data_IF_653254072277
#
_entry.id   IF_653254072277
#
_cell.length_a   1.000
_cell.length_b   1.000
_cell.length_c   1.000
_cell.angle_alpha   90.00
_cell.angle_beta   90.00
_cell.angle_gamma   90.00
#
_symmetry.space_group_name_H-M   'P 1'
#
loop_
_entity.id
_entity.type
_entity.pdbx_description
1 polymer ?
#
# COMPACT_ATOMS: atom_id res chain seq x y z
N UNK A 1 3.63 19.67 -20.51
CA UNK A 1 3.16 18.80 -19.39
C UNK A 1 2.27 18.33 -18.82
N UNK A 2 1.45 17.29 -19.53
CA UNK A 2 0.44 16.84 -18.24
C UNK A 2 0.35 16.46 -16.83
N UNK A 3 0.21 17.24 -16.08
CA UNK A 3 0.04 17.21 -14.61
C UNK A 3 -0.52 15.66 -14.53
N UNK A 4 0.16 14.41 -14.68
CA UNK A 4 -0.75 13.10 -14.09
C UNK A 4 -1.37 13.71 -12.31
N UNK A 5 -2.38 12.98 -12.33
CA UNK A 5 -3.16 12.76 -11.12
C UNK A 5 -2.19 11.98 -10.42
N UNK A 6 -1.63 12.15 -8.97
CA UNK A 6 -1.07 11.23 -8.44
C UNK A 6 -2.26 10.44 -7.44
N UNK A 7 -2.20 9.19 -7.60
CA UNK A 7 -3.08 8.15 -7.25
C UNK A 7 -2.03 7.61 -6.17
N UNK A 8 -3.11 7.19 -4.70
CA UNK A 8 -2.17 6.99 -3.52
C UNK A 8 -3.58 5.78 -3.12
N UNK A 9 -2.52 4.94 -2.76
CA UNK A 9 -3.09 4.28 -2.06
C UNK A 9 -2.43 3.71 -0.71
N UNK A 10 -3.29 3.58 0.58
CA UNK A 10 -2.74 3.42 1.86
C UNK A 10 -3.93 1.99 3.02
N UNK A 11 -3.03 0.83 3.40
CA UNK A 11 -3.82 0.35 3.96
C UNK A 11 -4.21 0.69 5.75
N UNK A 12 -5.28 1.10 6.19
CA UNK A 12 -4.63 2.32 7.56
C UNK A 12 -5.76 1.41 8.62
N UNK A 13 -4.99 1.91 9.68
CA UNK A 13 -6.11 1.43 11.22
C UNK A 13 -6.68 2.69 11.73
N UNK A 14 -7.43 3.04 12.38
CA UNK A 14 -8.19 4.13 13.38
C UNK A 14 -7.27 4.98 13.44
N UNK A 15 -6.59 4.47 14.76
CA UNK A 15 -5.13 5.29 15.30
C UNK A 15 -4.22 6.10 14.14
N UNK A 16 -4.28 5.50 13.07
CA UNK A 16 -3.84 6.57 11.55
C UNK A 16 -4.52 7.28 11.50
N UNK A 17 -5.90 8.18 11.35
CA UNK A 17 -6.77 8.86 10.93
C UNK A 17 -6.15 10.43 11.07
N UNK A 18 -5.91 10.49 11.63
CA UNK A 18 -4.84 12.12 12.73
C UNK A 18 -3.60 12.23 11.56
N UNK A 19 -2.54 11.09 11.30
CA UNK A 19 -1.74 11.00 10.29
C UNK A 19 -2.18 11.51 9.24
N UNK A 20 -3.29 10.46 8.45
CA UNK A 20 -4.01 10.80 7.26
C UNK A 20 -4.11 12.44 7.02
N UNK A 21 -5.01 12.96 7.81
CA UNK A 21 -5.42 14.32 7.51
C UNK A 21 -4.37 15.40 7.44
N UNK A 22 -3.24 14.72 8.53
CA UNK A 22 -1.95 15.62 7.82
C UNK A 22 -1.16 15.89 6.92
N UNK A 23 -1.24 14.13 6.72
CA UNK A 23 -0.61 14.22 5.14
C UNK A 23 -1.73 14.31 3.68
N UNK A 24 -3.07 14.31 4.41
CA UNK A 24 -3.89 15.18 3.19
C UNK A 24 -3.75 16.62 2.82
N UNK A 25 -3.39 17.07 3.84
CA UNK A 25 -3.24 18.85 4.01
C UNK A 25 -1.87 18.87 3.17
N UNK A 26 -0.90 18.38 3.83
CA UNK A 26 0.50 18.02 3.00
C UNK A 26 0.67 18.37 1.30
N UNK A 27 -0.08 16.56 0.92
CA UNK A 27 -0.42 16.25 -0.42
C UNK A 27 -0.71 17.30 -0.70
N UNK A 28 -2.30 17.96 -0.51
CA UNK A 28 -3.01 19.32 -1.16
C UNK A 28 -2.36 20.52 -1.58
N UNK A 29 -1.07 20.75 -0.64
CA UNK A 29 0.15 21.98 -1.07
C UNK A 29 1.28 21.46 -1.19
N UNK A 30 0.86 20.67 -1.92
CA UNK A 30 2.40 20.27 -2.44
C UNK A 30 1.97 19.43 -4.48
N UNK A 31 0.99 18.99 -3.94
CA UNK A 31 0.69 18.38 -5.59
C UNK A 31 -1.02 19.11 -5.79
N UNK A 32 -0.61 19.37 -6.86
CA UNK A 32 -2.21 20.21 -8.13
C UNK A 32 -3.40 19.29 -8.04
N UNK A 33 -3.26 17.63 -8.00
CA UNK A 33 -4.69 16.80 -8.33
C UNK A 33 -3.69 15.36 -7.91
N UNK A 34 -4.71 14.98 -6.62
CA UNK A 34 -4.61 13.88 -5.65
C UNK A 34 -5.77 13.48 -5.81
N UNK A 35 -5.48 11.45 -5.83
CA UNK A 35 -6.68 11.21 -5.19
C UNK A 35 -6.24 10.01 -4.37
N UNK A 36 -6.69 10.01 -3.20
CA UNK A 36 -6.41 8.90 -2.26
C UNK A 36 -7.43 7.60 -1.82
N UNK A 37 -6.90 6.83 -2.02
CA UNK A 37 -7.63 4.89 -1.47
C UNK A 37 -7.47 5.22 -0.41
N UNK A 38 -8.07 4.62 0.58
CA UNK A 38 -7.98 4.27 1.74
C UNK A 38 -8.84 2.79 1.83
N UNK A 39 -7.89 2.02 2.60
CA UNK A 39 -8.71 0.41 2.85
C UNK A 39 -8.23 0.32 4.48
N UNK A 40 -9.89 0.12 5.06
CA UNK A 40 -9.81 0.01 6.41
C UNK A 40 -11.07 -0.66 6.84
N UNK A 41 -10.72 -1.55 7.71
CA UNK A 41 -11.41 -2.63 8.80
C UNK A 41 -13.37 -2.20 8.49
N UNK A 42 -13.63 -2.79 8.18
CA UNK A 42 -15.07 -2.83 8.46
C UNK A 42 -15.70 -1.67 9.34
N UNK A 43 -15.49 -2.64 10.79
CA UNK A 43 -15.87 -1.69 11.97
C UNK A 43 -15.44 -0.50 12.10
N UNK A 44 -14.45 -0.18 11.35
CA UNK A 44 -14.11 1.61 11.22
C UNK A 44 -14.91 2.18 9.82
N UNK A 45 -14.98 1.60 9.08
CA UNK A 45 -15.82 2.78 7.98
C UNK A 45 -16.13 3.66 7.94
N UNK A 46 -17.34 3.41 8.38
CA UNK A 46 -18.24 4.81 9.22
C UNK A 46 -17.65 5.77 9.61
N UNK A 47 -16.89 5.60 11.09
CA UNK A 47 -15.69 6.38 11.23
C UNK A 47 -14.35 7.10 10.26
N UNK A 48 -14.20 6.49 9.33
CA UNK A 48 -13.24 7.12 8.74
C UNK A 48 -14.27 7.74 7.57
N UNK A 49 -15.34 7.31 6.84
CA UNK A 49 -15.84 8.14 6.12
C UNK A 49 -16.56 9.46 7.05
N UNK A 50 -16.47 9.87 7.86
CA UNK A 50 -17.02 11.10 8.67
C UNK A 50 -16.09 11.66 9.05
N UNK A 51 -14.98 11.08 9.20
CA UNK A 51 -13.60 12.04 9.54
C UNK A 51 -12.60 12.35 8.74
N UNK A 52 -12.96 11.82 7.71
CA UNK A 52 -12.41 11.96 6.11
C UNK A 52 -13.02 12.30 5.12
N UNK A 53 -13.70 13.18 5.33
CA UNK A 53 -15.11 13.46 4.09
C UNK A 53 -14.66 14.44 3.24
N UNK A 54 -13.55 13.98 2.67
CA UNK A 54 -12.95 14.54 1.25
C UNK A 54 -13.14 14.41 0.08
N UNK A 55 -13.18 15.41 -0.81
CA UNK A 55 -13.54 14.84 -2.41
C UNK A 55 -12.56 13.88 -3.02
N UNK A 56 -11.10 14.10 -2.60
CA UNK A 56 -10.04 13.43 -2.92
C UNK A 56 -10.31 12.11 -2.15
N UNK A 57 -10.81 11.59 -1.23
CA UNK A 57 -10.55 10.44 -0.94
C UNK A 57 -11.41 9.44 -0.62
N UNK A 58 -11.19 7.84 -1.14
CA UNK A 58 -12.26 6.66 -1.26
C UNK A 58 -11.91 5.88 -0.46
N UNK A 59 -12.87 5.80 0.41
CA UNK A 59 -12.86 4.88 1.28
C UNK A 59 -13.06 3.59 1.20
N UNK A 60 -12.31 2.46 1.58
CA UNK A 60 -12.77 0.83 1.37
C UNK A 60 -12.77 0.18 2.43
N UNK A 61 -13.52 -0.62 2.44
CA UNK A 61 -13.60 -2.13 3.24
C UNK A 61 -12.35 -2.96 2.84
N UNK A 62 -11.44 -3.84 3.93
CA UNK A 62 -10.90 -4.69 3.65
C UNK A 62 -11.65 -5.79 2.91
N UNK A 63 -12.78 -6.25 3.43
CA UNK A 63 -13.46 -7.46 3.40
C UNK A 63 -14.16 -6.94 1.72
N UNK A 64 -14.14 -5.70 1.12
CA UNK A 64 -14.46 -5.38 -0.32
C UNK A 64 -13.26 -6.05 -0.98
N UNK A 65 -12.35 -5.80 -0.84
CA UNK A 65 -11.18 -6.87 -1.50
C UNK A 65 -10.80 -7.99 -1.64
N UNK A 66 -10.53 -8.40 -0.45
CA UNK A 66 -10.33 -9.70 0.66
C UNK A 66 -10.63 -10.30 2.46
N UNK A 67 -11.15 -10.66 2.47
CA UNK A 67 -11.59 -10.89 3.92
C UNK A 67 -10.71 -11.48 4.47
N UNK A 68 -10.05 -11.28 6.01
CA UNK A 68 -9.17 -11.84 6.69
C UNK A 68 -9.66 -13.48 6.68
N UNK A 69 -11.28 -13.84 6.62
CA UNK A 69 -10.98 -15.25 6.72
C UNK A 69 -10.29 -15.77 5.81
N UNK A 70 -10.56 -15.10 4.17
CA UNK A 70 -10.14 -15.66 3.05
C UNK A 70 -8.69 -15.47 3.00
N UNK A 71 -7.91 -14.36 3.64
CA UNK A 71 -6.95 -14.61 3.53
C UNK A 71 -6.18 -15.72 4.66
N UNK A 72 -6.47 -15.74 5.87
CA UNK A 72 -6.02 -16.80 7.20
C UNK A 72 -6.17 -18.68 5.99
N UNK A 73 -7.33 -18.64 5.15
CA UNK A 73 -6.95 -19.82 4.71
C UNK A 73 -5.76 -20.14 3.77
N UNK A 74 -5.73 -19.09 2.82
CA UNK A 74 -4.87 -18.70 2.04
C UNK A 74 -3.53 -19.32 2.62
N UNK A 75 -3.65 -18.65 3.54
CA UNK A 75 -2.00 -18.25 4.27
C UNK A 75 -1.53 -19.38 5.46
N UNK A 76 -2.74 -20.60 5.82
CA UNK A 76 -2.52 -21.58 6.84
C UNK A 76 -2.02 -22.65 5.60
N UNK A 77 -2.47 -22.71 4.03
CA UNK A 77 -2.35 -23.59 3.23
C UNK A 77 -0.86 -23.55 2.81
N UNK A 78 -0.59 -21.96 2.49
CA UNK A 78 1.01 -21.77 2.05
C UNK A 78 2.08 -22.00 3.15
N UNK A 79 1.67 -21.56 4.69
CA UNK A 79 2.05 -22.01 5.96
C UNK A 79 3.02 -23.15 6.07
N UNK A 80 1.80 -24.58 5.62
CA UNK A 80 2.44 -25.76 5.86
C UNK A 80 3.50 -25.93 5.25
N UNK A 81 3.74 -25.25 3.99
CA UNK A 81 5.06 -25.92 2.91
C UNK A 81 5.85 -25.18 3.33
N UNK A 82 6.31 -24.26 4.55
CA UNK A 82 7.75 -23.10 4.70
C UNK A 82 8.24 -24.01 6.41
N UNK A 83 9.14 -24.02 6.16
CA UNK A 83 10.13 -24.73 7.63
C UNK A 83 9.81 -23.72 8.71
N UNK A 84 9.34 -22.52 8.90
CA UNK A 84 9.50 -21.32 9.98
C UNK A 84 7.96 -20.81 10.21
N UNK A 85 6.86 -21.74 10.47
CA UNK A 85 5.65 -21.52 10.74
C UNK A 85 5.36 -20.56 12.23
N UNK A 86 6.60 -20.38 12.73
CA UNK A 86 5.96 -19.25 14.00
C UNK A 86 6.40 -17.96 14.27
N UNK A 87 7.17 -17.87 12.97
CA UNK A 87 7.96 -16.55 13.05
C UNK A 87 7.11 -15.44 11.74
N UNK A 88 6.74 -16.51 10.93
CA UNK A 88 5.46 -16.13 9.65
C UNK A 88 4.06 -15.45 10.59
N UNK A 89 3.42 -16.51 11.61
CA UNK A 89 1.91 -16.34 11.85
C UNK A 89 2.24 -14.66 12.79
N UNK A 90 3.34 -14.66 13.61
CA UNK A 90 3.29 -13.18 14.09
C UNK A 90 3.48 -12.29 13.37
N UNK A 91 3.47 -12.36 12.03
CA UNK A 91 3.45 -11.30 10.72
C UNK A 91 2.50 -11.52 10.07
N UNK A 92 1.53 -12.23 10.60
CA UNK A 92 0.15 -12.11 9.51
C UNK A 92 -0.52 -10.83 9.03
N UNK A 93 -0.61 -9.97 10.35
CA UNK A 93 -1.77 -8.89 10.04
C UNK A 93 -0.79 -8.10 8.92
N UNK A 94 1.01 -7.99 9.25
CA UNK A 94 1.69 -7.59 7.89
C UNK A 94 1.26 -7.88 6.58
N UNK A 95 1.72 -9.32 6.67
CA UNK A 95 1.15 -9.78 5.19
C UNK A 95 -0.29 -9.61 4.68
N UNK A 96 -1.11 -9.56 5.57
CA UNK A 96 -2.75 -9.32 5.02
C UNK A 96 -2.84 -7.88 4.37
N UNK A 97 -2.10 -6.73 5.77
CA UNK A 97 -1.97 -5.37 4.84
C UNK A 97 -1.26 -5.67 3.32
N UNK A 98 -0.26 -6.67 2.91
CA UNK A 98 0.51 -6.28 1.81
C UNK A 98 -0.31 -7.15 0.91
N UNK A 99 -0.59 -8.12 1.35
CA UNK A 99 -1.66 -8.26 0.54
C UNK A 99 -2.82 -7.76 -0.11
N UNK A 100 -3.94 -7.18 0.78
CA UNK A 100 -4.78 -5.87 0.61
C UNK A 100 -4.06 -4.93 -0.47
N UNK A 101 -2.93 -4.08 0.14
CA UNK A 101 -2.48 -3.30 -1.18
C UNK A 101 -2.12 -3.94 -2.76
N UNK A 102 -1.58 -4.97 -3.05
CA UNK A 102 -1.50 -5.30 -4.10
C UNK A 102 -2.99 -5.85 -4.63
N UNK A 103 -3.90 -6.91 -3.87
CA UNK A 103 -4.74 -7.16 -4.66
C UNK A 103 -5.85 -5.81 -4.81
N UNK A 104 -5.74 -4.83 -4.31
CA UNK A 104 -6.80 -3.70 -4.79
C UNK A 104 -5.97 -2.84 -6.04
N UNK A 105 -4.35 -2.81 -5.93
CA UNK A 105 -3.50 -1.80 -7.15
C UNK A 105 -4.10 -2.83 -8.29
N UNK A 106 -4.15 -4.33 -8.71
CA UNK A 106 -4.17 -4.96 -9.24
C UNK A 106 -5.83 -5.00 -9.92
N UNK A 107 -7.03 -4.65 -9.18
CA UNK A 107 -7.94 -4.85 -9.52
C UNK A 107 -8.42 -3.05 -10.31
N UNK A 108 -7.81 -2.24 -10.05
CA UNK A 108 -7.94 -0.66 -10.09
C UNK A 108 -6.96 -0.28 -11.11
N UNK A 109 -5.59 -0.75 -11.37
CA UNK A 109 -5.09 -0.76 -12.46
C UNK A 109 -5.84 -1.06 -13.82
N UNK A 110 -6.14 -2.66 -13.88
CA UNK A 110 -7.34 -3.06 -14.18
C UNK A 110 -8.60 -2.13 -14.75
N UNK A 111 -8.79 -1.06 -14.24
CA UNK A 111 -9.96 -0.22 -14.64
C UNK A 111 -10.15 0.96 -14.89
N UNK A 112 -9.06 1.10 -14.39
CA UNK A 112 -8.28 2.67 -14.93
C UNK A 112 -6.95 3.04 -15.79
N UNK A 113 -6.16 1.72 -16.15
CA UNK A 113 -5.05 1.81 -16.43
C UNK A 113 -3.96 3.51 -16.04
N UNK A 114 -4.14 3.14 -14.88
CA UNK A 114 -3.17 4.81 -14.11
C UNK A 114 -2.09 4.05 -13.20
N UNK A 115 -1.15 4.71 -13.18
CA UNK A 115 -0.63 4.47 -11.94
C UNK A 115 -0.66 4.77 -10.63
N UNK A 116 -0.50 4.34 -9.67
CA UNK A 116 -0.94 4.24 -8.19
C UNK A 116 0.15 4.01 -7.18
N UNK A 117 0.91 4.70 -5.78
CA UNK A 117 1.67 4.88 -5.23
C UNK A 117 1.24 4.07 -4.12
N UNK A 118 1.70 3.25 -3.50
CA UNK A 118 1.72 2.42 -2.06
C UNK A 118 2.24 3.92 -1.23
N UNK A 119 1.26 3.69 -0.39
CA UNK A 119 1.80 4.96 0.83
C UNK A 119 2.01 4.53 2.65
N UNK A 120 2.32 4.22 3.15
CA UNK A 120 2.16 4.02 4.65
C UNK A 120 1.83 4.80 5.39
N UNK A 121 0.42 4.81 5.64
CA UNK A 121 0.06 6.07 6.83
C UNK A 121 0.52 6.62 8.07
N UNK A 122 1.78 6.24 8.08
CA UNK A 122 2.61 6.78 8.84
C UNK A 122 3.52 7.22 8.73
N UNK A 123 3.67 7.55 7.23
CA UNK A 123 4.76 8.23 7.08
C UNK A 123 4.17 9.47 6.09
N UNK A 124 5.15 10.60 6.76
CA UNK A 124 4.51 12.14 6.42
C UNK A 124 5.52 12.55 5.27
N UNK A 125 4.58 13.07 4.10
CA UNK A 125 5.33 13.86 3.08
C UNK A 125 5.49 15.00 3.33
N UNK A 126 7.08 15.82 3.10
CA UNK A 126 7.00 16.63 3.78
C UNK A 126 7.74 17.60 2.37
N UNK A 127 8.25 17.54 1.49
CA UNK A 127 8.77 18.26 0.34
C UNK A 127 7.84 17.47 -0.78
N UNK A 128 7.92 18.08 -2.14
CA UNK A 128 7.84 17.64 -3.44
C UNK A 128 8.71 16.45 -4.25
N UNK A 129 8.57 14.97 -4.25
CA UNK A 129 8.82 13.83 -4.36
C UNK A 129 8.50 13.69 -6.24
N UNK A 130 8.93 13.53 -6.90
CA UNK A 130 8.96 13.15 -8.12
C UNK A 130 8.75 11.56 -8.59
N UNK A 131 7.67 10.94 -8.26
CA UNK A 131 7.31 9.74 -8.59
C UNK A 131 7.69 9.32 -9.90
N UNK A 132 7.88 9.66 -11.24
CA UNK A 132 7.70 9.16 -12.23
C UNK A 132 8.08 10.14 -12.86
N UNK A 133 9.66 10.11 -13.73
CA UNK A 133 10.06 10.50 -14.71
C UNK A 133 10.06 9.90 -16.31
N UNK A 134 9.92 10.33 -17.34
CA UNK A 134 9.43 10.19 -18.76
C UNK A 134 8.75 8.91 -18.80
N UNK A 135 7.85 8.71 -18.08
CA UNK A 135 6.77 7.63 -18.29
C UNK A 135 7.75 6.32 -17.56
N UNK A 136 8.44 6.69 -16.53
CA UNK A 136 9.21 5.56 -16.07
C UNK A 136 9.29 5.81 -14.39
N UNK A 137 8.55 4.75 -13.09
CA UNK A 137 8.72 5.09 -11.78
C UNK A 137 10.10 5.46 -11.45
N UNK A 138 9.95 6.84 -10.55
CA UNK A 138 11.37 7.04 -9.73
C UNK A 138 11.61 5.81 -8.67
N UNK A 139 12.24 4.79 -7.96
CA UNK A 139 12.78 4.27 -6.80
C UNK A 139 13.64 5.32 -5.79
N UNK A 140 13.14 5.46 -4.98
CA UNK A 140 14.01 6.31 -3.97
C UNK A 140 14.39 4.97 -2.69
N UNK A 141 15.28 4.64 -3.05
CA UNK A 141 16.11 4.04 -2.06
C UNK A 141 17.05 4.20 -1.02
N UNK A 142 17.04 3.44 0.16
CA UNK A 142 18.14 3.91 1.15
C UNK A 142 19.54 2.42 0.81
N UNK A 143 20.76 3.17 0.29
CA UNK A 143 21.75 1.59 0.37
C UNK A 143 21.95 1.12 1.85
N UNK A 144 21.79 1.77 2.73
CA UNK A 144 21.98 1.29 3.75
C UNK A 144 20.92 0.31 4.52
N UNK A 145 19.47 -0.21 3.99
CA UNK A 145 18.37 -1.12 4.28
C UNK A 145 19.22 -2.73 3.46
N UNK A 146 19.95 -2.42 3.05
CA UNK A 146 20.40 -3.99 2.14
C UNK A 146 20.62 -5.03 3.35
N UNK A 147 18.98 -6.24 2.75
CA UNK A 147 18.17 -7.37 3.82
C UNK A 147 18.69 -8.28 2.30
N UNK A 148 20.06 -9.40 2.93
CA UNK A 148 20.53 -10.15 2.24
C UNK A 148 19.12 -11.36 1.62
N UNK A 149 18.42 -11.76 2.90
CA UNK A 149 17.15 -12.26 3.39
C UNK A 149 16.32 -12.02 1.91
N UNK A 150 15.78 -10.69 1.24
CA UNK A 150 14.60 -9.92 0.18
C UNK A 150 15.64 -10.81 -1.01
N UNK A 151 16.77 -10.43 -1.22
CA UNK A 151 17.66 -10.99 -2.53
C UNK A 151 17.28 -12.39 -2.59
N UNK A 152 17.65 -13.17 -1.37
CA UNK A 152 17.62 -14.81 -2.21
C UNK A 152 16.29 -15.29 -1.99
N UNK A 153 14.86 -14.38 -1.69
CA UNK A 153 13.34 -14.59 -1.79
C UNK A 153 13.55 -14.28 -3.40
N UNK A 154 13.94 -13.05 -3.46
CA UNK A 154 13.43 -12.41 -4.81
C UNK A 154 13.96 -13.42 -5.87
N UNK A 155 14.80 -13.90 -5.81
CA UNK A 155 15.64 -14.60 -6.44
C UNK A 155 14.87 -16.18 -6.88
N UNK A 156 14.09 -16.34 -5.35
CA UNK A 156 13.96 -18.30 -5.82
C UNK A 156 12.21 -17.51 -6.38
N UNK A 157 11.86 -16.37 -6.29
CA UNK A 157 10.17 -16.11 -6.66
C UNK A 157 10.50 -15.85 -8.21
N UNK A 158 11.47 -14.91 -8.58
CA UNK A 158 11.38 -14.19 -10.17
C UNK A 158 12.62 -15.58 -10.82
N UNK A 159 12.93 -15.74 -10.36
CA UNK A 159 14.60 -16.73 -10.86
C UNK A 159 15.04 -15.65 -11.68
N UNK A 160 15.43 -14.37 -11.05
CA UNK A 160 16.23 -13.17 -11.35
C UNK A 160 17.20 -12.40 -10.56
N UNK A 161 18.23 -12.38 -10.68
CA UNK A 161 18.45 -10.71 -9.88
C UNK A 161 17.95 -9.38 -10.59
N UNK A 162 18.12 -8.94 -9.60
CA UNK A 162 18.31 -6.99 -10.23
C UNK A 162 19.82 -7.26 -10.48
N UNK A 163 19.48 -6.74 -11.70
CA UNK A 163 21.19 -5.89 -11.76
C UNK A 163 21.14 -4.53 -10.98
N UNK A 164 21.98 -5.17 -10.30
CA UNK A 164 22.65 -3.52 -9.65
C UNK A 164 23.98 -3.21 -10.69
#
# INVERSE_FOLDING_TARGET
MRYQSLNICQVSLKRDIPLIIKNYNNFKKIYKDIKIYIICPAQDFFEFKEKLNYKEIKIFKEEDIISLAEFNNIFEQLSQQVQYKSEFKKRLNWYYQQVLKISFILEYIKKEEKSIIIWDADTIILKKIDFFENGKSIMYGNFNEFHKSYYVTNKMILKTLPNY
#
